data_IF_634637584588
#
_entry.id   IF_634637584588
#
_cell.length_a   1.000
_cell.length_b   1.000
_cell.length_c   1.000
_cell.angle_alpha   90.00
_cell.angle_beta   90.00
_cell.angle_gamma   90.00
#
_symmetry.space_group_name_H-M   'P 1'
#
loop_
_entity.id
_entity.type
_entity.pdbx_description
1 polymer ?
#
# COMPACT_ATOMS: atom_id res chain seq x y z
N UNK A 1 11.70 -20.98 44.47
CA UNK A 1 11.27 -21.87 43.03
C UNK A 1 9.16 -22.12 43.55
N UNK A 2 8.46 -21.85 42.50
CA UNK A 2 7.32 -21.88 42.52
C UNK A 2 6.87 -22.05 41.01
N UNK A 3 6.30 -22.96 40.35
CA UNK A 3 5.87 -23.52 39.28
C UNK A 3 4.44 -23.48 40.31
N UNK A 4 3.60 -23.00 39.31
CA UNK A 4 1.77 -22.67 39.32
C UNK A 4 0.30 -22.50 38.45
N UNK A 5 0.63 -23.95 37.67
CA UNK A 5 -0.70 -24.14 36.55
C UNK A 5 -1.88 -24.49 37.61
N UNK A 6 -2.90 -23.76 37.37
CA UNK A 6 -4.21 -24.48 37.12
C UNK A 6 -5.38 -23.72 36.85
N UNK A 7 -6.11 -24.53 35.85
CA UNK A 7 -7.39 -24.76 35.79
C UNK A 7 -8.31 -24.68 36.68
N UNK A 8 -9.69 -23.98 36.54
CA UNK A 8 -11.10 -24.21 36.16
C UNK A 8 -11.59 -23.61 36.68
N UNK A 9 -13.04 -23.17 36.22
CA UNK A 9 -14.61 -23.38 35.72
C UNK A 9 -15.34 -22.66 35.10
N UNK A 10 -16.06 -23.45 34.16
CA UNK A 10 -17.59 -22.68 33.71
C UNK A 10 -18.34 -22.31 34.31
N UNK A 11 -19.25 -21.56 33.75
CA UNK A 11 -20.90 -21.03 33.34
C UNK A 11 -21.45 -20.45 31.83
N UNK A 12 -21.91 -21.41 31.63
CA UNK A 12 -22.94 -21.11 30.16
C UNK A 12 -23.82 -20.21 30.50
N UNK A 13 -24.16 -19.54 29.31
CA UNK A 13 -25.25 -18.90 28.70
C UNK A 13 -25.59 -19.19 27.23
N UNK A 14 -26.51 -20.27 27.16
CA UNK A 14 -26.69 -20.42 25.40
C UNK A 14 -28.02 -19.10 24.94
N UNK A 15 -27.72 -18.37 23.74
CA UNK A 15 -28.45 -18.54 22.59
C UNK A 15 -28.19 -18.76 21.91
N UNK A 16 -29.15 -19.44 21.07
CA UNK A 16 -29.50 -19.97 19.49
C UNK A 16 -29.67 -19.02 18.43
N UNK A 17 -29.79 -19.98 16.99
CA UNK A 17 -30.44 -19.02 15.83
C UNK A 17 -28.62 -19.11 15.22
N UNK A 18 -28.72 -19.23 13.81
CA UNK A 18 -29.62 -19.97 12.97
C UNK A 18 -28.67 -20.48 11.84
N UNK A 19 -28.63 -21.91 11.56
CA UNK A 19 -28.48 -22.51 10.15
C UNK A 19 -28.97 -21.90 8.88
N UNK A 20 -28.10 -21.83 8.04
CA UNK A 20 -28.63 -21.72 6.47
C UNK A 20 -27.59 -22.50 5.99
N UNK A 21 -28.68 -23.57 5.28
CA UNK A 21 -27.85 -24.61 4.33
C UNK A 21 -28.11 -23.87 3.28
N UNK A 22 -27.52 -24.54 1.99
CA UNK A 22 -27.40 -24.76 0.56
C UNK A 22 -26.47 -23.68 -0.34
N UNK A 23 -25.68 -24.51 -1.15
CA UNK A 23 -25.65 -25.10 -2.38
C UNK A 23 -24.50 -26.14 -2.86
N UNK A 24 -24.53 -27.42 -2.48
CA UNK A 24 -23.38 -28.10 -3.52
C UNK A 24 -24.19 -28.17 -4.77
N UNK A 25 -23.30 -28.20 -5.82
CA UNK A 25 -23.90 -28.24 -7.01
C UNK A 25 -22.60 -28.79 -7.75
N UNK A 26 -22.56 -30.02 -7.79
CA UNK A 26 -21.66 -30.78 -8.65
C UNK A 26 -22.37 -31.28 -9.96
N UNK A 27 -20.94 -30.62 -10.86
CA UNK A 27 -21.20 -31.03 -12.59
C UNK A 27 -20.25 -31.90 -12.83
N UNK A 28 -20.64 -32.86 -13.14
CA UNK A 28 -19.53 -33.80 -13.87
C UNK A 28 -19.72 -33.86 -15.22
N UNK A 29 -18.81 -33.68 -16.57
CA UNK A 29 -18.40 -33.70 -17.14
C UNK A 29 -17.44 -34.28 -18.03
N UNK A 30 -17.59 -35.69 -18.86
CA UNK A 30 -16.63 -36.43 -19.05
C UNK A 30 -16.04 -36.40 -20.59
N UNK A 31 -14.42 -36.72 -20.23
CA UNK A 31 -14.03 -37.24 -21.32
C UNK A 31 -13.89 -36.77 -22.78
N UNK A 32 -13.15 -36.12 -23.87
CA UNK A 32 -13.00 -36.08 -24.91
C UNK A 32 -11.34 -36.00 -25.34
N UNK A 33 -10.41 -36.64 -25.63
CA UNK A 33 -9.21 -36.31 -26.18
C UNK A 33 -9.19 -36.88 -27.43
N UNK A 34 -9.36 -35.36 -28.40
CA UNK A 34 -9.03 -35.41 -29.07
C UNK A 34 -7.82 -34.75 -29.36
N UNK A 35 -6.77 -35.56 -30.61
CA UNK A 35 -5.89 -34.29 -31.17
C UNK A 35 -5.93 -33.86 -32.36
N UNK A 36 -5.92 -32.45 -32.48
CA UNK A 36 -6.05 -31.65 -33.78
C UNK A 36 -4.70 -31.03 -34.21
N UNK A 37 -4.17 -31.43 -34.81
CA UNK A 37 -2.66 -31.24 -35.55
C UNK A 37 -3.66 -30.13 -36.10
N UNK A 38 -2.97 -28.95 -36.40
CA UNK A 38 -3.29 -27.74 -36.78
C UNK A 38 -1.65 -27.39 -37.47
N UNK A 39 -1.61 -27.42 -38.98
CA UNK A 39 -0.53 -27.08 -39.96
C UNK A 39 -0.73 -25.69 -40.10
N UNK A 40 -0.03 -24.70 -39.43
CA UNK A 40 -0.37 -22.96 -40.66
C UNK A 40 0.94 -22.64 -41.78
N UNK A 41 0.67 -22.77 -42.85
CA UNK A 41 1.20 -22.37 -44.07
C UNK A 41 1.51 -20.87 -43.51
N UNK A 42 2.19 -20.15 -43.53
CA UNK A 42 2.80 -19.08 -43.82
C UNK A 42 2.68 -18.60 -45.15
N UNK A 43 1.66 -17.30 -45.37
CA UNK A 43 1.26 -16.44 -46.80
C UNK A 43 1.86 -15.48 -46.36
N UNK A 44 2.92 -14.63 -46.95
CA UNK A 44 3.22 -12.80 -46.76
C UNK A 44 1.90 -12.27 -47.54
N UNK A 45 1.60 -10.81 -46.99
CA UNK A 45 1.02 -10.44 -47.66
C UNK A 45 1.33 -8.92 -46.66
N UNK A 46 2.13 -7.91 -47.18
CA UNK A 46 1.60 -6.75 -46.99
C UNK A 46 1.40 -5.57 -45.93
N UNK A 47 2.24 -4.44 -45.32
CA UNK A 47 2.54 -3.49 -45.24
C UNK A 47 1.48 -2.62 -44.07
N UNK A 48 2.11 -2.64 -42.57
CA UNK A 48 1.18 -1.25 -42.21
C UNK A 48 2.47 -0.76 -41.68
N UNK A 49 2.41 0.75 -41.74
CA UNK A 49 3.62 1.56 -41.19
C UNK A 49 3.20 1.51 -39.55
N UNK A 50 4.69 0.62 -38.68
CA UNK A 50 5.10 1.23 -37.38
C UNK A 50 5.42 2.52 -37.05
N UNK A 51 4.68 3.45 -37.01
CA UNK A 51 5.08 4.91 -36.78
C UNK A 51 5.77 4.19 -35.40
N UNK A 52 6.91 4.41 -35.00
CA UNK A 52 7.93 4.36 -34.18
C UNK A 52 7.88 5.58 -33.01
N UNK A 53 6.91 5.12 -31.98
CA UNK A 53 6.29 5.94 -30.97
C UNK A 53 8.53 6.20 -30.08
N UNK A 54 8.88 7.78 -30.61
CA UNK A 54 10.34 8.12 -29.97
C UNK A 54 9.81 7.34 -28.53
N UNK A 55 10.57 6.90 -27.99
CA UNK A 55 10.96 6.95 -26.43
C UNK A 55 11.17 8.41 -25.89
N UNK A 56 10.50 8.63 -24.83
CA UNK A 56 10.79 9.93 -24.11
C UNK A 56 12.37 10.09 -23.52
N UNK A 57 12.86 10.87 -23.86
CA UNK A 57 14.01 11.12 -23.00
C UNK A 57 14.12 10.63 -21.68
N UNK A 58 15.48 10.20 -21.59
CA UNK A 58 15.88 9.23 -20.18
C UNK A 58 15.85 10.47 -19.36
N UNK A 59 16.02 11.82 -19.29
CA UNK A 59 15.78 13.00 -18.44
C UNK A 59 14.30 13.01 -17.93
N UNK A 60 13.23 12.25 -18.35
CA UNK A 60 11.61 12.04 -18.05
C UNK A 60 11.77 11.93 -16.42
N UNK A 61 11.46 13.46 -15.95
CA UNK A 61 11.06 13.33 -14.55
C UNK A 61 10.35 12.33 -13.88
N UNK A 62 9.96 11.10 -14.05
CA UNK A 62 9.34 10.44 -13.57
C UNK A 62 10.03 8.87 -12.76
N UNK A 63 11.29 8.68 -13.49
CA UNK A 63 12.25 7.68 -13.20
C UNK A 63 12.60 7.65 -11.80
N UNK A 64 12.73 8.97 -10.96
CA UNK A 64 13.29 9.26 -9.87
C UNK A 64 12.66 9.95 -8.80
N UNK A 65 11.74 8.97 -7.73
CA UNK A 65 11.11 9.46 -6.68
C UNK A 65 11.74 10.53 -6.29
N UNK A 66 11.20 11.41 -6.26
CA UNK A 66 11.46 13.34 -5.69
C UNK A 66 11.56 13.10 -4.48
N UNK A 67 12.94 13.23 -4.07
CA UNK A 67 12.54 14.33 -2.17
C UNK A 67 12.32 15.52 -2.32
N UNK A 68 10.32 15.66 -2.30
CA UNK A 68 10.13 16.60 -1.75
C UNK A 68 10.55 17.37 -0.64
N UNK A 69 10.84 18.89 -0.71
CA UNK A 69 11.21 19.20 0.63
C UNK A 69 10.36 20.05 1.59
N UNK A 70 9.60 19.22 0.87
CA UNK A 70 7.92 19.92 1.48
C UNK A 70 7.94 19.09 3.14
N UNK A 71 8.08 20.08 4.51
CA UNK A 71 8.06 20.06 6.12
C UNK A 71 6.91 19.45 6.10
N UNK A 72 5.89 19.02 5.21
CA UNK A 72 4.17 18.35 5.31
C UNK A 72 3.77 17.04 5.52
N UNK A 73 5.00 16.23 6.35
CA UNK A 73 4.62 14.98 6.48
C UNK A 73 3.75 15.15 7.63
N UNK A 74 2.79 13.71 8.08
CA UNK A 74 1.76 13.94 8.66
C UNK A 74 2.08 12.76 8.85
N UNK A 75 2.11 12.67 10.66
CA UNK A 75 2.80 11.59 11.58
C UNK A 75 1.48 10.46 11.19
N UNK A 76 1.69 10.15 10.19
CA UNK A 76 1.20 8.28 10.25
C UNK A 76 0.43 7.65 10.83
N UNK A 77 1.11 7.73 12.26
CA UNK A 77 0.47 7.25 13.58
C UNK A 77 -0.99 7.62 13.38
N UNK A 78 -1.76 8.55 13.23
CA UNK A 78 -2.93 9.04 12.96
C UNK A 78 -3.91 8.02 12.22
N UNK A 79 -3.40 7.57 11.68
CA UNK A 79 -3.86 6.19 11.01
C UNK A 79 -3.91 5.07 11.47
N UNK A 80 -3.68 4.80 12.88
CA UNK A 80 -3.05 3.21 13.20
C UNK A 80 -4.58 3.22 13.82
N UNK A 81 -5.12 1.96 13.86
CA UNK A 81 -6.12 1.32 14.06
C UNK A 81 -6.25 0.58 15.32
N UNK A 82 -7.34 0.44 16.12
CA UNK A 82 -7.08 -0.37 17.36
C UNK A 82 -7.42 -1.94 17.23
N UNK A 83 -6.12 -2.99 18.03
CA UNK A 83 -6.12 -4.52 18.06
C UNK A 83 -7.22 -5.26 17.49
N UNK A 84 -8.52 -4.96 17.77
CA UNK A 84 -9.75 -5.69 17.74
C UNK A 84 -9.85 -5.53 16.43
N UNK A 85 -9.73 -4.24 15.75
CA UNK A 85 -10.17 -3.99 14.02
C UNK A 85 -8.86 -4.49 13.42
N UNK A 86 -7.60 -4.62 13.82
CA UNK A 86 -6.50 -5.26 12.86
C UNK A 86 -6.62 -6.36 13.17
N UNK A 87 -6.57 -7.23 14.15
CA UNK A 87 -7.29 -8.68 14.19
C UNK A 87 -8.26 -9.32 12.50
N UNK A 88 -8.98 -8.55 12.57
CA UNK A 88 -10.01 -8.61 11.56
C UNK A 88 -9.51 -8.65 10.13
N UNK A 89 -8.79 -7.55 10.07
CA UNK A 89 -8.59 -6.90 8.79
C UNK A 89 -7.23 -7.69 7.98
N UNK A 90 -6.39 -8.36 8.55
CA UNK A 90 -5.15 -9.42 7.83
C UNK A 90 -5.25 -10.45 7.78
N UNK A 91 -5.02 -10.36 6.34
CA UNK A 91 -5.19 -11.74 5.10
C UNK A 91 -3.09 -12.02 5.06
N UNK A 92 -3.24 -13.13 4.14
CA UNK A 92 -2.21 -13.41 3.59
C UNK A 92 -2.80 -13.45 1.83
N UNK A 93 -1.79 -13.32 1.20
CA UNK A 93 -1.55 -12.89 -0.28
C UNK A 93 -0.60 -13.56 -1.11
N UNK A 94 -1.07 -13.97 -2.28
CA UNK A 94 0.03 -14.92 -2.89
C UNK A 94 0.00 -13.70 -4.31
N UNK A 95 1.16 -13.64 -5.15
CA UNK A 95 1.19 -13.04 -6.63
C UNK A 95 1.81 -14.46 -7.47
N UNK A 96 1.04 -14.55 -8.29
CA UNK A 96 1.58 -15.21 -9.49
C UNK A 96 2.96 -14.91 -10.33
N UNK A 97 2.82 -13.64 -10.37
CA UNK A 97 3.92 -13.26 -11.08
C UNK A 97 4.93 -11.97 -10.23
N UNK A 98 6.26 -11.86 -10.22
CA UNK A 98 7.22 -11.24 -9.55
C UNK A 98 6.81 -9.78 -9.89
N UNK A 99 6.50 -9.06 -9.25
CA UNK A 99 6.73 -7.48 -8.73
C UNK A 99 8.13 -6.75 -8.53
N UNK A 100 7.74 -5.36 -8.85
CA UNK A 100 8.81 -4.76 -7.85
C UNK A 100 9.48 -5.16 -6.27
N UNK A 101 8.92 -5.30 -5.38
CA UNK A 101 9.05 -5.77 -4.25
C UNK A 101 8.57 -7.20 -3.63
N UNK A 102 8.50 -7.76 -4.82
CA UNK A 102 7.71 -9.23 -4.30
C UNK A 102 7.70 -10.22 -4.84
N UNK A 103 7.82 -11.67 -4.88
CA UNK A 103 8.63 -12.46 -5.70
C UNK A 103 7.34 -13.40 -5.84
N UNK A 104 6.97 -13.82 -7.01
CA UNK A 104 5.77 -15.21 -7.43
C UNK A 104 5.84 -16.01 -6.51
N UNK A 105 4.94 -16.86 -6.19
CA UNK A 105 4.06 -17.47 -4.95
C UNK A 105 4.56 -17.50 -3.47
N UNK A 106 5.57 -16.69 -3.31
CA UNK A 106 5.69 -16.40 -2.05
C UNK A 106 4.31 -15.40 -1.02
N UNK A 107 3.97 -16.35 -0.30
CA UNK A 107 2.93 -15.19 1.04
C UNK A 107 3.54 -13.49 1.21
N UNK A 108 2.32 -12.76 1.52
CA UNK A 108 2.84 -11.69 1.37
C UNK A 108 1.21 -11.07 3.09
N UNK A 109 1.84 -10.17 3.50
CA UNK A 109 0.81 -10.05 4.97
C UNK A 109 -0.15 -8.74 3.75
N UNK A 110 -1.47 -8.57 4.04
CA UNK A 110 -2.38 -7.52 3.05
C UNK A 110 -3.63 -7.62 3.98
N UNK A 111 -4.39 -6.75 3.46
CA UNK A 111 -5.42 -6.26 3.70
C UNK A 111 -7.04 -7.08 3.73
N UNK A 112 -8.21 -7.74 3.96
CA UNK A 112 -8.60 -7.98 3.33
C UNK A 112 -9.87 -6.90 2.81
N UNK A 113 -9.58 -5.91 3.51
CA UNK A 113 -10.53 -4.58 3.16
C UNK A 113 -9.55 -3.38 2.42
N UNK A 114 -10.52 -2.60 1.57
CA UNK A 114 -9.66 -1.51 0.74
C UNK A 114 -9.62 -0.54 0.92
N UNK A 115 -10.45 -0.06 2.31
CA UNK A 115 -9.98 1.12 3.25
C UNK A 115 -9.04 1.14 4.40
N UNK A 116 -8.13 0.12 4.01
CA UNK A 116 -6.62 -0.16 5.09
C UNK A 116 -5.86 -0.45 3.83
N UNK A 117 -4.53 -0.04 4.51
CA UNK A 117 -3.59 -1.08 3.98
C UNK A 117 -2.24 -1.40 4.84
N UNK A 118 -1.18 -1.70 4.57
CA UNK A 118 -0.28 -2.60 5.35
C UNK A 118 0.86 -1.49 5.04
N UNK A 119 1.15 -1.12 5.95
CA UNK A 119 2.63 -0.28 6.15
C UNK A 119 3.68 -0.98 6.35
N UNK A 120 5.07 -0.60 5.84
CA UNK A 120 6.11 -1.30 6.37
C UNK A 120 6.60 -0.08 7.58
N UNK A 121 6.88 -0.18 8.53
CA UNK A 121 7.95 0.49 9.76
C UNK A 121 9.31 -0.58 9.86
N UNK A 122 10.23 0.12 8.88
CA UNK A 122 11.64 -0.73 8.87
C UNK A 122 12.34 -0.70 10.53
N UNK A 123 13.15 -1.37 10.43
CA UNK A 123 14.19 -0.74 11.62
C UNK A 123 14.00 -0.45 12.88
N UNK A 124 12.74 -0.59 13.85
CA UNK A 124 12.59 -0.56 15.09
C UNK A 124 13.55 -1.33 16.08
N UNK A 125 14.33 -0.44 16.50
CA UNK A 125 15.31 -0.71 17.30
C UNK A 125 14.90 -1.10 18.69
N UNK A 126 15.24 -2.39 19.33
CA UNK A 126 14.41 -2.83 20.45
C UNK A 126 15.60 -3.39 21.40
N UNK A 127 15.72 -2.99 22.57
CA UNK A 127 16.79 -3.68 23.62
C UNK A 127 16.00 -4.88 23.67
N UNK A 128 17.01 -5.87 23.60
CA UNK A 128 16.97 -7.61 24.38
C UNK A 128 17.18 -7.59 25.66
N UNK A 129 17.66 -6.76 26.82
CA UNK A 129 17.60 -6.38 28.18
C UNK A 129 16.89 -6.30 28.92
N UNK A 130 16.52 -7.33 30.16
CA UNK A 130 14.90 -7.93 30.31
C UNK A 130 13.87 -8.18 29.53
N UNK A 131 14.18 -8.35 28.16
CA UNK A 131 12.87 -9.14 27.46
C UNK A 131 12.64 -7.81 26.47
N UNK A 132 12.01 -8.45 25.71
CA UNK A 132 11.43 -7.25 24.42
C UNK A 132 9.94 -7.11 25.12
N UNK A 133 9.38 -7.94 25.81
CA UNK A 133 7.90 -6.74 26.25
C UNK A 133 6.58 -7.01 25.43
N UNK A 134 6.84 -7.82 24.52
CA UNK A 134 5.93 -8.21 23.53
C UNK A 134 4.85 -9.57 23.45
N UNK A 135 3.31 -9.59 23.70
CA UNK A 135 2.57 -10.71 23.78
C UNK A 135 2.14 -10.68 22.70
N UNK A 136 2.29 -12.39 21.60
CA UNK A 136 2.02 -12.62 20.41
C UNK A 136 0.79 -13.43 20.30
N UNK A 137 -0.53 -13.28 19.57
CA UNK A 137 -1.33 -13.59 18.96
C UNK A 137 -1.38 -14.11 17.68
N UNK A 138 -1.97 -15.70 17.60
CA UNK A 138 -2.30 -16.36 16.06
C UNK A 138 -3.59 -15.92 15.69
N UNK A 139 -3.30 -15.35 15.02
CA UNK A 139 -4.86 -15.66 13.85
C UNK A 139 -5.41 -16.55 13.13
N UNK A 140 -4.50 -17.15 12.13
CA UNK A 140 -4.47 -17.84 11.50
C UNK A 140 -2.82 -18.78 11.41
N UNK A 141 -3.11 -20.15 11.61
CA UNK A 141 -2.03 -20.72 11.60
C UNK A 141 -2.14 -22.36 12.24
N UNK A 142 -1.39 -23.44 12.49
CA UNK A 142 -1.62 -24.76 13.00
C UNK A 142 -1.38 -25.46 11.40
N UNK A 143 -0.50 -25.34 10.54
CA UNK A 143 -0.18 -25.78 9.46
C UNK A 143 1.22 -26.56 9.77
N UNK A 144 1.38 -27.65 8.75
CA UNK A 144 2.80 -28.04 8.98
C UNK A 144 3.86 -27.45 8.02
N UNK A 145 3.23 -26.69 7.08
CA UNK A 145 4.30 -25.50 6.48
C UNK A 145 4.76 -24.69 7.38
N UNK A 146 4.51 -24.11 8.62
CA UNK A 146 5.29 -23.13 9.44
C UNK A 146 4.23 -21.79 8.81
N UNK A 147 3.22 -21.89 7.97
CA UNK A 147 2.72 -20.87 7.28
C UNK A 147 1.35 -20.24 8.30
N UNK A 148 1.54 -18.79 8.73
CA UNK A 148 0.06 -18.57 9.51
C UNK A 148 0.17 -16.91 9.31
N UNK A 149 -0.18 -16.22 10.30
CA UNK A 149 -0.64 -14.68 10.72
C UNK A 149 -0.73 -14.48 12.40
N UNK A 150 0.41 -14.07 12.50
CA UNK A 150 0.70 -13.16 13.73
C UNK A 150 0.97 -11.95 14.39
N UNK A 151 0.44 -11.69 15.07
CA UNK A 151 0.35 -10.52 15.49
C UNK A 151 0.86 -10.25 17.15
N UNK A 152 1.19 -8.51 17.16
CA UNK A 152 1.31 -8.56 18.50
C UNK A 152 0.04 -8.04 19.33
N UNK A 153 -0.15 -9.05 20.19
CA UNK A 153 -1.40 -8.49 20.24
C UNK A 153 -1.33 -7.84 22.01
N UNK A 154 -0.33 -7.76 22.58
CA UNK A 154 -0.04 -6.35 23.81
C UNK A 154 1.71 -6.40 23.73
N UNK A 155 1.95 -5.61 24.46
CA UNK A 155 2.61 -4.79 24.73
C UNK A 155 3.05 -4.10 26.09
N UNK A 156 4.15 -4.78 26.69
CA UNK A 156 4.44 -4.75 27.95
C UNK A 156 4.39 -3.23 28.67
N UNK A 157 3.64 -2.67 29.83
CA UNK A 157 3.84 -1.04 29.41
C UNK A 157 5.35 -0.71 30.30
N UNK A 158 5.71 0.73 29.29
CA UNK A 158 7.19 1.09 29.74
C UNK A 158 8.47 0.26 29.57
N UNK A 159 7.72 -0.99 28.60
CA UNK A 159 8.68 -1.84 28.56
C UNK A 159 9.85 -1.93 26.78
N UNK A 160 10.35 -2.63 26.61
CA UNK A 160 11.67 -1.95 25.44
C UNK A 160 10.25 -2.03 23.89
N UNK A 161 9.85 -3.02 23.66
CA UNK A 161 9.06 -2.82 22.40
C UNK A 161 8.30 -1.57 22.11
N UNK A 162 7.24 -0.86 23.44
CA UNK A 162 6.79 0.22 23.24
C UNK A 162 7.48 1.29 23.22
N UNK A 163 8.68 1.71 24.14
CA UNK A 163 9.18 2.04 23.60
C UNK A 163 10.15 2.13 21.98
N UNK A 164 10.23 1.44 21.55
CA UNK A 164 10.56 1.44 20.20
C UNK A 164 9.40 1.53 19.17
N UNK A 165 8.15 2.08 19.61
CA UNK A 165 7.05 2.49 18.75
C UNK A 165 6.06 1.38 18.00
N UNK A 166 6.67 0.10 19.00
CA UNK A 166 5.91 -1.15 18.70
C UNK A 166 4.24 -1.21 19.36
N UNK A 167 2.49 -1.54 18.44
CA UNK A 167 1.73 -1.61 19.16
C UNK A 167 0.94 -2.45 18.87
N UNK A 168 -0.41 -3.17 19.88
CA UNK A 168 -0.96 -3.86 19.59
C UNK A 168 -1.78 -4.06 17.68
N UNK A 169 -1.65 -4.86 17.08
CA UNK A 169 -2.37 -5.21 15.89
C UNK A 169 -1.03 -5.64 14.63
N UNK A 170 0.16 -4.67 14.96
CA UNK A 170 1.05 -5.37 14.47
C UNK A 170 1.88 -6.44 14.17
N UNK A 171 2.09 -6.91 12.62
CA UNK A 171 2.89 -7.88 12.97
C UNK A 171 4.35 -8.08 12.35
N UNK A 172 5.10 -9.07 12.99
CA UNK A 172 6.92 -9.00 12.75
C UNK A 172 7.04 -9.22 11.46
N UNK A 173 7.44 -8.77 10.60
CA UNK A 173 8.35 -9.17 8.85
C UNK A 173 9.73 -9.87 8.98
N UNK A 174 10.63 -9.11 9.49
CA UNK A 174 11.51 -9.29 9.80
C UNK A 174 12.46 -9.17 11.50
N UNK A 175 12.93 -9.65 11.22
CA UNK A 175 14.24 -9.71 12.44
C UNK A 175 15.74 -9.44 12.48
N UNK A 176 16.37 -8.14 12.45
CA UNK A 176 17.87 -8.09 12.06
C UNK A 176 18.88 -8.07 13.36
N UNK A 177 19.79 -8.47 13.27
CA UNK A 177 20.77 -7.87 14.30
C UNK A 177 22.24 -7.24 13.48
N UNK A 178 22.71 -6.46 13.69
CA UNK A 178 23.63 -5.84 13.71
C UNK A 178 25.16 -6.40 14.17
N UNK A 179 25.91 -7.48 13.64
CA UNK A 179 27.29 -7.67 14.18
C UNK A 179 28.18 -6.58 14.38
N UNK A 180 28.63 -5.91 15.18
CA UNK A 180 30.27 -5.07 15.15
C UNK A 180 31.21 -6.10 15.32
N UNK A 181 31.68 -5.77 14.01
CA UNK A 181 33.08 -6.84 13.92
C UNK A 181 34.17 -6.23 14.72
N UNK A 182 34.63 -6.66 16.00
CA UNK A 182 35.62 -6.03 17.09
C UNK A 182 36.76 -6.62 16.48
N UNK A 183 37.24 -7.17 15.21
CA UNK A 183 38.47 -7.79 14.73
C UNK A 183 39.60 -6.64 15.37
N UNK A 184 39.83 -6.74 16.23
CA UNK A 184 41.45 -5.76 16.93
C UNK A 184 42.54 -5.55 16.04
N UNK A 185 42.34 -5.39 14.53
CA UNK A 185 43.35 -4.79 14.03
C UNK A 185 43.54 -3.71 13.45
N UNK A 186 44.16 -3.12 13.80
CA UNK A 186 44.50 -1.76 13.77
C UNK A 186 44.62 -0.70 12.86
N UNK A 187 43.46 -1.25 11.20
CA UNK A 187 43.47 -0.36 10.16
C UNK A 187 42.34 0.05 9.84
N UNK A 188 41.94 1.31 9.85
CA UNK A 188 40.88 2.16 9.51
C UNK A 188 40.57 1.86 8.05
N UNK A 189 39.70 1.04 7.87
CA UNK A 189 39.47 1.05 6.08
C UNK A 189 37.88 0.39 6.54
N UNK A 190 36.78 1.09 6.32
CA UNK A 190 35.49 0.65 6.45
C UNK A 190 34.58 -0.02 6.73
N UNK A 191 34.11 -0.37 8.40
CA UNK A 191 33.53 -0.86 9.11
C UNK A 191 32.19 -2.07 8.09
N UNK A 192 32.49 -2.58 7.71
CA UNK A 192 31.49 -3.75 6.47
C UNK A 192 30.35 -4.37 7.75
N UNK A 193 29.55 -3.11 8.43
CA UNK A 193 28.70 -3.78 9.07
C UNK A 193 27.70 -5.25 8.49
N UNK A 194 28.05 -6.19 9.05
CA UNK A 194 27.80 -7.53 8.48
C UNK A 194 26.01 -7.75 9.35
N UNK A 195 25.05 -7.43 8.71
CA UNK A 195 24.15 -8.29 9.38
C UNK A 195 23.46 -9.53 9.11
N UNK A 196 22.72 -10.04 10.34
CA UNK A 196 22.07 -11.12 10.18
C UNK A 196 20.43 -11.00 9.49
N UNK A 197 20.02 -11.45 8.99
CA UNK A 197 17.96 -11.17 9.03
C UNK A 197 17.74 -12.61 8.64
N UNK A 198 16.39 -12.67 9.13
CA UNK A 198 15.08 -14.09 9.33
C UNK A 198 14.02 -12.99 9.17
N UNK A 199 13.34 -13.55 8.07
CA UNK A 199 12.21 -13.22 7.71
C UNK A 199 11.30 -13.92 8.25
N UNK A 200 10.27 -13.49 8.75
CA UNK A 200 9.00 -13.73 9.95
C UNK A 200 7.57 -13.51 8.96
N UNK A 201 7.54 -12.52 7.65
CA UNK A 201 6.60 -12.34 7.34
C UNK A 201 5.44 -13.61 7.10
N UNK A 202 4.71 -13.95 7.13
CA UNK A 202 3.34 -14.87 6.91
C UNK A 202 3.76 -16.33 7.91
N UNK A 203 4.31 -15.85 9.17
CA UNK A 203 4.79 -17.35 9.55
C UNK A 203 3.69 -17.55 10.87
N UNK A 204 3.16 -18.66 11.15
CA UNK A 204 2.44 -19.01 12.53
C UNK A 204 3.88 -18.67 13.71
N UNK A 205 2.79 -18.76 15.38
CA UNK A 205 3.07 -18.33 16.11
C UNK A 205 4.46 -19.15 17.05
N UNK A 206 4.81 -20.78 16.27
CA UNK A 206 6.19 -21.26 16.72
C UNK A 206 7.07 -21.08 15.87
N UNK A 207 7.09 -20.51 14.77
CA UNK A 207 8.28 -19.87 13.96
C UNK A 207 8.23 -18.72 14.31
N UNK A 208 7.25 -17.68 14.54
CA UNK A 208 7.63 -16.33 14.90
C UNK A 208 8.57 -16.65 16.11
N UNK A 209 8.35 -17.49 17.38
CA UNK A 209 8.84 -17.06 18.51
C UNK A 209 10.15 -17.92 18.06
N UNK A 210 10.33 -18.67 17.30
CA UNK A 210 11.85 -19.49 16.75
C UNK A 210 12.31 -18.46 15.99
N UNK A 211 12.11 -17.59 15.48
CA UNK A 211 12.92 -16.56 14.37
C UNK A 211 13.09 -15.32 15.61
N UNK A 212 12.50 -15.06 16.87
CA UNK A 212 12.90 -13.78 17.90
C UNK A 212 13.78 -14.46 19.04
N UNK A 213 13.39 -15.55 19.39
CA UNK A 213 13.85 -16.65 20.55
C UNK A 213 15.31 -17.05 20.14
N UNK A 214 15.33 -17.69 19.35
CA UNK A 214 16.58 -18.16 18.83
C UNK A 214 17.77 -17.41 17.61
N UNK A 215 16.98 -16.60 17.44
CA UNK A 215 18.08 -15.67 16.27
C UNK A 215 19.49 -15.30 16.78
N UNK A 216 20.32 -15.61 16.05
CA UNK A 216 21.48 -15.73 16.41
C UNK A 216 22.50 -13.91 17.15
N UNK A 217 23.59 -14.14 17.63
CA UNK A 217 23.56 -12.89 18.08
C UNK A 217 23.32 -12.14 19.82
N UNK A 218 24.13 -13.84 20.79
CA UNK A 218 23.77 -13.63 22.39
C UNK A 218 23.94 -12.76 22.79
N UNK A 219 25.38 -12.15 22.53
CA UNK A 219 26.23 -10.67 22.81
C UNK A 219 25.55 -9.69 22.34
N UNK A 220 24.41 -9.30 20.75
CA UNK A 220 24.04 -8.05 20.97
C UNK A 220 23.01 -8.04 21.96
N UNK A 221 23.37 -6.49 22.27
CA UNK A 221 21.92 -5.82 23.00
C UNK A 221 20.63 -5.68 22.86
N UNK A 222 20.56 -5.66 21.21
CA UNK A 222 19.44 -4.80 20.50
C UNK A 222 19.16 -5.55 19.38
N UNK A 223 18.21 -5.36 19.12
CA UNK A 223 17.63 -6.06 17.91
C UNK A 223 16.98 -4.98 16.95
N UNK A 224 16.94 -5.40 15.29
CA UNK A 224 16.15 -4.22 14.68
C UNK A 224 14.91 -5.22 14.27
N UNK A 225 12.83 -4.44 14.53
CA UNK A 225 12.27 -5.56 13.66
C UNK A 225 11.77 -4.70 12.41
N UNK A 226 11.88 -5.22 11.57
CA UNK A 226 10.94 -5.07 10.33
C UNK A 226 9.06 -5.01 10.69
N UNK A 227 8.30 -4.08 10.89
CA UNK A 227 7.10 -4.65 10.89
C UNK A 227 6.01 -4.08 9.98
N UNK A 228 5.00 -4.68 10.00
CA UNK A 228 4.07 -4.49 8.83
C UNK A 228 2.95 -3.76 9.91
N UNK A 229 2.45 -2.93 9.82
CA UNK A 229 1.03 -2.10 10.25
C UNK A 229 -0.21 -2.06 9.15
N UNK A 230 -1.16 -2.24 10.19
CA UNK A 230 -2.25 -2.39 9.20
C UNK A 230 -2.82 -0.92 9.84
N UNK A 231 -3.06 0.01 8.58
CA UNK A 231 -3.44 1.69 8.79
C UNK A 231 -4.51 1.88 7.86
N UNK A 232 -5.52 2.83 8.33
CA UNK A 232 -6.94 3.20 7.36
C UNK A 232 -6.15 3.92 5.85
N UNK A 233 -6.71 3.79 5.28
CA UNK A 233 -6.42 4.23 3.48
C UNK A 233 -6.69 5.83 4.06
N UNK A 234 -5.46 7.22 4.32
CA UNK A 234 -6.72 8.61 4.40
C UNK A 234 -7.25 8.95 2.79
N UNK A 235 -8.35 9.67 3.38
CA UNK A 235 -9.47 9.97 2.37
C UNK A 235 -9.14 11.37 2.35
N UNK A 236 -9.57 11.85 0.68
CA UNK A 236 -9.46 13.35 0.42
C UNK A 236 -11.09 13.93 -0.50
N UNK A 237 -11.74 14.53 0.18
CA UNK A 237 -13.24 14.52 -0.22
C UNK A 237 -13.00 15.91 -1.43
N UNK A 238 -13.59 15.22 -2.86
CA UNK A 238 -13.24 15.97 -4.00
C UNK A 238 -14.19 16.90 -4.64
N UNK A 239 -14.93 18.02 -4.50
CA UNK A 239 -15.68 18.77 -5.03
C UNK A 239 -15.27 19.19 -6.57
N UNK A 240 -16.35 18.35 -7.47
CA UNK A 240 -15.62 18.66 -9.09
C UNK A 240 -16.88 19.53 -9.16
N UNK A 241 -16.32 20.63 -10.60
CA UNK A 241 -17.57 21.15 -11.12
C UNK A 241 -17.27 20.98 -12.72
N UNK A 242 -18.63 21.27 -13.02
CA UNK A 242 -18.65 21.39 -14.54
C UNK A 242 -19.20 22.72 -15.20
N UNK A 243 -18.70 23.15 -16.34
CA UNK A 243 -19.36 24.24 -16.59
C UNK A 243 -21.10 23.92 -17.30
N UNK A 244 -21.17 25.11 -16.66
CA UNK A 244 -23.23 25.27 -16.43
C UNK A 244 -23.59 25.01 -17.98
N UNK A 245 -22.79 25.24 -19.44
CA UNK A 245 -22.97 24.75 -20.29
C UNK A 245 -23.62 23.13 -20.55
N UNK A 246 -22.66 22.74 -20.20
CA UNK A 246 -22.26 21.43 -20.54
C UNK A 246 -23.55 20.52 -19.19
N UNK A 247 -24.23 21.23 -18.73
CA UNK A 247 -25.65 20.65 -17.76
C UNK A 247 -26.61 21.01 -18.03
N UNK A 248 -27.60 19.65 -18.12
CA UNK A 248 -28.90 19.65 -18.78
C UNK A 248 -29.61 20.33 -17.28
N UNK A 249 -30.78 21.18 -17.92
CA UNK A 249 -31.81 21.91 -17.19
C UNK A 249 -31.84 20.91 -15.98
N UNK A 250 -31.78 21.16 -14.12
CA UNK A 250 -31.88 20.54 -13.16
C UNK A 250 -31.31 19.99 -12.68
N UNK A 251 -30.21 19.83 -13.28
CA UNK A 251 -28.90 18.96 -13.16
C UNK A 251 -27.72 19.92 -11.92
N UNK A 252 -27.13 19.43 -10.77
CA UNK A 252 -26.51 19.96 -10.33
C UNK A 252 -25.12 19.97 -10.85
N UNK A 253 -24.55 21.24 -11.33
CA UNK A 253 -23.30 21.21 -11.78
C UNK A 253 -21.90 20.39 -10.76
N UNK A 254 -22.23 20.45 -9.51
CA UNK A 254 -20.82 19.81 -8.28
C UNK A 254 -21.34 18.79 -8.06
N UNK A 255 -20.28 17.77 -8.50
CA UNK A 255 -20.53 16.50 -7.75
C UNK A 255 -19.46 16.26 -6.70
N UNK A 256 -19.58 15.48 -5.60
CA UNK A 256 -18.57 14.99 -4.49
C UNK A 256 -18.68 13.74 -4.76
N UNK A 257 -17.07 13.75 -4.52
CA UNK A 257 -16.09 12.55 -4.51
C UNK A 257 -15.30 12.19 -3.18
N UNK A 258 -15.02 11.20 -3.39
CA UNK A 258 -14.17 10.52 -2.19
C UNK A 258 -12.83 9.89 -2.85
N UNK A 259 -11.33 10.42 -3.14
CA UNK A 259 -10.35 9.63 -3.18
C UNK A 259 -9.43 9.35 -2.80
N UNK A 260 -8.86 8.13 -2.36
CA UNK A 260 -7.94 7.44 -1.48
C UNK A 260 -6.37 8.62 -1.69
N UNK A 261 -5.57 8.95 -1.09
CA UNK A 261 -4.31 9.19 -0.96
C UNK A 261 -3.24 8.39 -1.87
N UNK A 262 -2.73 9.10 -2.50
CA UNK A 262 -1.81 8.33 -3.22
C UNK A 262 -2.25 8.39 -5.04
N UNK A 263 -4.10 8.31 -5.13
CA UNK A 263 -4.68 8.27 -6.56
C UNK A 263 -3.84 9.00 -7.36
N UNK A 264 -3.95 8.56 -8.93
CA UNK A 264 -3.72 9.84 -10.13
C UNK A 264 -5.49 10.48 -10.04
N UNK A 265 -4.96 12.11 -10.00
CA UNK A 265 -6.53 12.64 -10.06
C UNK A 265 -7.24 12.41 -11.59
N UNK A 266 -6.30 12.13 -12.51
CA UNK A 266 -7.09 12.13 -13.77
C UNK A 266 -7.83 10.48 -13.93
N UNK A 267 -6.98 9.43 -13.53
CA UNK A 267 -7.48 8.16 -13.48
C UNK A 267 -8.87 8.37 -12.36
N UNK A 268 -8.74 8.21 -11.40
CA UNK A 268 -9.54 8.92 -9.92
C UNK A 268 -11.08 9.47 -10.66
N UNK A 269 -10.67 10.75 -11.14
CA UNK A 269 -12.12 11.34 -11.92
C UNK A 269 -12.90 10.70 -12.67
N UNK A 270 -11.80 9.80 -13.91
CA UNK A 270 -12.14 8.52 -14.74
C UNK A 270 -13.06 7.55 -14.14
N UNK A 271 -12.76 6.76 -13.36
CA UNK A 271 -13.12 5.77 -12.47
C UNK A 271 -14.58 6.24 -11.82
N UNK A 272 -14.89 7.53 -11.25
CA UNK A 272 -16.17 7.83 -10.58
C UNK A 272 -16.94 8.40 -11.36
N UNK A 273 -16.60 8.20 -12.78
CA UNK A 273 -17.75 8.73 -13.90
C UNK A 273 -17.83 10.27 -14.64
N UNK A 274 -16.35 10.98 -14.16
CA UNK A 274 -16.27 12.40 -14.50
C UNK A 274 -15.55 12.11 -15.78
N UNK A 275 -16.84 12.64 -16.66
CA UNK A 275 -16.58 12.90 -18.17
C UNK A 275 -15.44 14.15 -17.96
N UNK A 276 -14.37 13.96 -18.57
CA UNK A 276 -13.51 14.92 -18.89
C UNK A 276 -13.31 14.99 -20.55
N UNK A 277 -13.88 15.85 -21.01
CA UNK A 277 -13.96 15.93 -22.37
C UNK A 277 -13.59 17.54 -22.80
N UNK A 278 -12.69 18.10 -23.34
CA UNK A 278 -12.73 19.62 -23.54
C UNK A 278 -11.43 19.69 -25.01
N UNK A 279 -12.88 19.90 -25.78
CA UNK A 279 -12.09 20.02 -27.18
C UNK A 279 -11.88 21.27 -27.44
N UNK A 280 -11.57 22.34 -26.80
CA UNK A 280 -10.85 23.61 -27.01
C UNK A 280 -9.32 23.64 -26.16
N UNK A 281 -9.21 22.39 -25.58
CA UNK A 281 -8.34 22.52 -24.58
C UNK A 281 -6.70 21.65 -25.94
N UNK A 282 -5.56 22.10 -26.11
CA UNK A 282 -5.02 21.18 -26.73
C UNK A 282 -4.35 19.89 -26.22
N UNK A 283 -3.93 19.22 -27.01
CA UNK A 283 -3.24 18.04 -26.52
C UNK A 283 -2.23 17.82 -25.58
N UNK A 284 -2.57 17.25 -24.26
CA UNK A 284 -1.34 17.27 -23.39
C UNK A 284 -0.35 16.42 -23.64
N UNK A 285 0.72 16.85 -23.90
CA UNK A 285 2.15 16.20 -24.32
C UNK A 285 2.70 14.87 -23.82
N UNK A 286 2.00 14.78 -22.25
CA UNK A 286 1.83 13.55 -21.58
C UNK A 286 1.41 12.30 -21.21
N UNK A 287 -0.33 12.85 -21.79
CA UNK A 287 -1.05 11.60 -22.10
C UNK A 287 -2.17 11.62 -23.47
N UNK A 288 -1.50 12.49 -24.29
CA UNK A 288 -2.25 12.71 -25.27
C UNK A 288 -3.32 13.07 -25.21
N UNK A 289 -4.34 13.45 -24.24
CA UNK A 289 -5.81 13.82 -24.06
C UNK A 289 -6.10 15.48 -24.22
N UNK A 290 -7.29 15.93 -24.55
CA UNK A 290 -7.52 17.63 -24.56
C UNK A 290 -7.67 17.71 -23.02
N UNK A 291 -8.24 16.91 -22.35
CA UNK A 291 -8.93 16.80 -21.23
C UNK A 291 -8.52 16.33 -19.90
N UNK A 292 -6.96 16.66 -19.73
CA UNK A 292 -6.19 16.40 -18.33
C UNK A 292 -6.12 17.80 -17.51
N UNK A 293 -6.43 19.17 -18.36
CA UNK A 293 -6.26 20.22 -17.77
C UNK A 293 -7.76 20.92 -16.50
N UNK A 294 -7.31 21.18 -15.13
CA UNK A 294 -8.34 20.79 -14.18
C UNK A 294 -7.88 22.02 -13.57
N UNK A 295 -8.13 22.76 -13.01
CA UNK A 295 -8.58 24.62 -12.24
C UNK A 295 -8.67 24.10 -11.03
N UNK A 296 -7.71 24.29 -10.10
CA UNK A 296 -7.34 23.42 -8.91
C UNK A 296 -7.68 24.77 -7.87
N UNK A 297 -8.85 25.24 -7.22
CA UNK A 297 -9.21 26.61 -6.77
C UNK A 297 -8.81 26.65 -5.24
N UNK A 298 -9.06 25.38 -4.65
CA UNK A 298 -8.88 24.90 -2.97
C UNK A 298 -8.53 23.30 -3.20
N UNK A 299 -7.28 23.49 -2.25
CA UNK A 299 -6.95 22.17 -2.00
C UNK A 299 -5.61 21.90 -2.44
N UNK A 300 -4.81 23.05 -3.55
CA UNK A 300 -3.54 23.07 -4.06
C UNK A 300 -2.56 22.32 -3.72
N UNK A 301 -1.95 22.36 -1.94
CA UNK A 301 -1.42 21.44 -1.50
C UNK A 301 -1.42 20.27 -1.20
N UNK A 302 -2.80 19.59 -1.73
CA UNK A 302 -3.08 18.66 -1.22
C UNK A 302 -2.80 17.49 -2.42
N UNK A 303 -1.84 18.35 -3.48
CA UNK A 303 -1.68 17.65 -4.41
C UNK A 303 -0.05 17.88 -4.72
N UNK A 304 0.48 16.59 -5.42
CA UNK A 304 1.91 16.49 -5.26
C UNK A 304 2.67 17.97 -6.15
N UNK A 305 3.65 18.24 -5.45
CA UNK A 305 4.55 19.76 -6.10
C UNK A 305 4.50 19.54 -7.57
N UNK A 306 4.30 20.43 -8.47
CA UNK A 306 4.08 20.82 -9.81
C UNK A 306 5.82 20.57 -10.27
N UNK A 307 5.85 19.49 -11.22
CA UNK A 307 6.66 19.39 -12.18
C UNK A 307 7.54 20.63 -12.94
N UNK A 308 8.81 20.60 -13.19
CA UNK A 308 9.46 21.69 -13.81
C UNK A 308 8.18 22.27 -15.28
N UNK A 309 8.27 21.19 -16.12
CA UNK A 309 8.08 21.24 -17.42
C UNK A 309 6.32 21.77 -17.00
N UNK A 310 5.69 20.49 -16.32
CA UNK A 310 4.30 22.00 -15.86
C UNK A 310 4.13 22.86 -15.40
N UNK A 311 5.15 23.31 -14.60
CA UNK A 311 5.20 24.78 -13.96
C UNK A 311 5.65 26.10 -15.23
N UNK A 312 6.29 25.16 -16.22
CA UNK A 312 6.62 26.41 -17.29
C UNK A 312 4.87 26.14 -18.33
N UNK A 313 4.30 25.12 -18.95
CA UNK A 313 3.27 25.35 -19.06
C UNK A 313 2.13 25.72 -18.59
N UNK A 314 1.63 26.09 -17.19
CA UNK A 314 1.06 26.67 -16.26
C UNK A 314 1.59 28.19 -15.91
N UNK A 315 2.36 28.56 -16.32
CA UNK A 315 2.70 30.10 -16.07
C UNK A 315 1.94 31.33 -15.97
N UNK A 316 1.29 31.26 -17.06
CA UNK A 316 0.27 32.06 -17.43
C UNK A 316 -1.52 32.11 -16.39
N UNK A 317 -1.43 30.30 -16.23
CA UNK A 317 -2.87 29.89 -15.41
C UNK A 317 -2.23 29.03 -14.22
N UNK A 318 -1.60 29.84 -12.68
CA UNK A 318 -1.01 28.74 -11.89
C UNK A 318 -1.93 28.31 -10.75
N UNK A 319 -3.31 28.44 -11.10
CA UNK A 319 -4.60 27.31 -10.50
C UNK A 319 -4.66 26.07 -11.43
N UNK A 320 -3.99 26.21 -12.54
CA UNK A 320 -4.40 25.02 -13.49
C UNK A 320 -2.92 23.94 -13.33
N UNK A 321 -3.65 22.46 -12.92
CA UNK A 321 -3.00 21.68 -13.08
C UNK A 321 -3.04 20.29 -14.35
N UNK A 322 -2.00 19.69 -14.65
CA UNK A 322 -2.30 18.58 -15.28
C UNK A 322 -2.89 17.17 -14.17
N UNK A 323 -3.68 16.78 -14.64
CA UNK A 323 -4.85 15.85 -13.87
C UNK A 323 -4.12 14.54 -13.84
N UNK A 324 -3.38 14.20 -15.09
CA UNK A 324 -2.75 13.00 -15.26
C UNK A 324 -1.37 13.09 -14.74
N UNK A 325 -0.73 13.80 -14.00
CA UNK A 325 0.34 14.10 -13.77
C UNK A 325 0.65 14.33 -11.76
N UNK A 326 -0.86 14.93 -11.51
CA UNK A 326 -1.62 15.14 -10.25
C UNK A 326 -2.00 14.19 -8.95
N UNK A 327 -1.73 13.90 -7.92
CA UNK A 327 -1.24 12.44 -7.35
C UNK A 327 -2.22 13.16 -5.92
N UNK A 328 -3.64 12.64 -5.84
CA UNK A 328 -4.34 13.72 -4.34
C UNK A 328 -3.98 13.04 -3.16
N UNK A 329 -4.01 13.49 -2.14
CA UNK A 329 -3.45 13.47 -0.93
C UNK A 329 -1.66 13.09 -0.83
N UNK A 330 -1.21 13.98 -1.55
CA UNK A 330 0.34 14.10 -1.12
C UNK A 330 0.60 13.36 -0.15
N UNK A 331 1.88 13.13 0.02
CA UNK A 331 2.35 12.51 2.09
C UNK A 331 0.97 11.99 2.73
N UNK A 332 0.01 11.06 2.22
CA UNK A 332 -0.98 10.58 2.89
C UNK A 332 -1.93 12.29 3.88
N UNK A 333 -2.10 13.16 3.24
CA UNK A 333 -3.21 13.76 4.13
C UNK A 333 -4.49 13.52 3.39
N UNK A 334 -4.99 13.98 4.53
CA UNK A 334 -6.67 14.34 4.19
C UNK A 334 -7.08 15.82 4.37
N UNK A 335 -7.97 15.69 3.86
CA UNK A 335 -8.87 17.79 3.40
C UNK A 335 -9.72 17.74 2.17
N UNK A 336 -9.76 18.61 2.00
CA UNK A 336 -11.59 19.32 0.66
C UNK A 336 -10.34 19.16 -0.43
N UNK A 337 -10.31 19.01 -2.10
CA UNK A 337 -10.12 19.92 -3.20
C UNK A 337 -11.50 20.10 -3.59
N UNK A 338 -11.32 21.51 -4.14
CA UNK A 338 -12.21 21.51 -5.14
C UNK A 338 -11.53 21.93 -6.66
N UNK A 339 -12.17 21.47 -7.27
CA UNK A 339 -11.99 21.28 -9.02
C UNK A 339 -12.60 21.75 -10.36
N UNK A 340 -12.25 22.52 -10.64
CA UNK A 340 -13.09 22.53 -12.41
C UNK A 340 -12.68 21.67 -13.24
N UNK A 341 -13.79 20.92 -14.13
CA UNK A 341 -13.10 20.71 -15.29
C UNK A 341 -13.51 21.32 -16.64
N UNK A 342 -12.95 20.66 -17.85
CA UNK A 342 -13.67 21.71 -19.25
C UNK A 342 -13.23 22.96 -19.04
N UNK A 343 -12.11 23.05 -18.62
CA UNK A 343 -12.26 24.35 -18.72
C UNK A 343 -12.08 25.61 -20.01
N UNK A 344 -12.30 24.91 -20.88
CA UNK A 344 -12.41 25.82 -22.25
C UNK A 344 -13.89 26.18 -22.82
N UNK A 345 -14.81 26.04 -22.12
CA UNK A 345 -15.92 25.96 -21.86
C UNK A 345 -16.53 26.38 -20.61
N UNK A 346 -15.82 26.95 -19.94
CA UNK A 346 -16.53 27.87 -18.77
C UNK A 346 -16.81 29.37 -19.50
N UNK A 347 -15.54 29.84 -20.62
CA UNK A 347 -16.10 31.22 -20.83
C UNK A 347 -16.90 30.77 -21.98
N UNK A 348 -18.31 31.81 -21.77
CA UNK A 348 -19.22 32.31 -22.98
C UNK A 348 -18.72 33.02 -23.01
#
# INVERSE_FOLDING_TARGET
MKFQILLFAASALSTQLELVDSFSTSIGIGVGIDKVSFNAGIRSSSSSSLHMVGSAPSDSDFAKPRATSDNQTVNANVYNIKLDQAAQLWTASVQESNNADRLAGVPFLDSKSKDYFVDDVPSLRVSRSGGMGIELLELAGGRDDGLGITIVEAVTPGGNAEKAGIIPGDSIAAVTVMESSSDGSGLKLVEETNSRVKGCECKDFDNTIDALANFPGDDAEEVYLDIKRIRRWPKVKVQVEYPPSQCAEGFNPVKQLEFFAGENLKRALQNRGIVLDDPGNPKCDFCGSNACYVSVYKGQKLLNPIGKTEKKLMEKNPNVRLSCKSTVGYNMQEGDIKVRVNLSQWSN
#
